data_IF_287718332128
#
_entry.id   IF_287718332128
#
_cell.length_a   1.000
_cell.length_b   1.000
_cell.length_c   1.000
_cell.angle_alpha   90.00
_cell.angle_beta   90.00
_cell.angle_gamma   90.00
#
_symmetry.space_group_name_H-M   'P 1'
#
loop_
_entity.id
_entity.type
_entity.pdbx_description
1 polymer ?
#
# COMPACT_ATOMS: atom_id res chain seq x y z
N UNK A 1 17.34 22.91 47.28
CA UNK A 1 17.61 22.42 45.71
C UNK A 1 18.05 22.12 44.76
N UNK A 2 17.72 20.96 44.26
CA UNK A 2 18.69 20.05 43.52
C UNK A 2 18.98 21.09 41.82
N UNK A 3 18.00 21.74 41.56
CA UNK A 3 18.43 22.77 40.71
C UNK A 3 19.06 23.92 40.82
N UNK A 4 20.05 24.42 40.84
CA UNK A 4 20.57 25.37 40.46
C UNK A 4 19.79 26.67 39.64
N UNK A 5 19.24 26.62 38.78
CA UNK A 5 19.15 27.27 37.67
C UNK A 5 17.23 27.47 38.25
N UNK A 6 16.95 27.28 38.78
CA UNK A 6 15.59 27.74 39.46
C UNK A 6 14.94 29.11 39.28
N UNK A 7 13.99 29.72 38.43
CA UNK A 7 13.79 30.85 38.41
C UNK A 7 12.85 31.01 39.61
N UNK A 8 12.89 32.24 40.22
CA UNK A 8 11.79 32.26 41.44
C UNK A 8 10.39 32.55 40.64
N UNK A 9 9.37 32.05 41.04
CA UNK A 9 8.34 32.03 40.34
C UNK A 9 7.17 32.91 41.17
N UNK A 10 5.88 33.51 40.70
CA UNK A 10 5.22 33.94 42.17
C UNK A 10 4.13 32.93 42.18
N UNK A 11 3.90 33.20 43.67
CA UNK A 11 3.26 31.78 44.44
C UNK A 11 4.46 30.93 45.02
N UNK A 12 6.16 30.63 44.72
CA UNK A 12 6.61 30.34 45.61
C UNK A 12 7.12 30.68 47.12
N UNK A 13 6.29 29.39 48.38
CA UNK A 13 6.75 29.68 49.19
C UNK A 13 8.26 29.67 50.10
N UNK A 14 8.70 30.70 50.79
CA UNK A 14 10.05 30.60 51.09
C UNK A 14 9.88 31.18 52.72
N UNK A 15 11.05 30.38 53.70
CA UNK A 15 11.23 30.40 55.00
C UNK A 15 12.47 31.30 55.08
N UNK A 16 12.55 32.40 55.68
CA UNK A 16 13.37 33.13 56.30
C UNK A 16 13.55 33.18 57.85
N UNK A 17 14.71 32.51 57.98
CA UNK A 17 15.06 32.12 59.70
C UNK A 17 16.49 33.19 60.16
N UNK A 18 16.54 33.67 61.10
CA UNK A 18 17.11 34.47 61.60
C UNK A 18 17.00 34.80 62.87
N UNK A 19 18.52 34.98 63.85
CA UNK A 19 18.18 35.57 65.41
C UNK A 19 18.49 37.10 65.25
N UNK A 20 17.99 37.76 65.90
CA UNK A 20 17.76 39.10 66.69
C UNK A 20 18.38 39.14 68.56
N UNK A 21 19.32 38.90 68.69
CA UNK A 21 19.72 38.63 69.92
C UNK A 21 19.31 37.41 70.43
N UNK A 22 19.04 37.12 71.43
CA UNK A 22 18.13 35.57 72.10
C UNK A 22 16.90 35.48 71.45
N UNK A 23 16.37 36.55 70.28
CA UNK A 23 14.92 35.92 69.21
C UNK A 23 15.31 35.46 68.33
N UNK A 24 14.40 34.26 68.32
CA UNK A 24 14.34 33.70 66.56
C UNK A 24 13.26 34.41 66.03
N UNK A 25 13.40 34.57 64.62
CA UNK A 25 12.41 35.36 64.31
C UNK A 25 12.49 34.38 62.75
N UNK A 26 11.36 33.65 62.28
CA UNK A 26 10.94 32.71 61.62
C UNK A 26 9.54 33.05 61.11
N UNK A 27 9.93 33.66 59.35
CA UNK A 27 8.65 33.72 58.80
C UNK A 27 8.68 33.74 57.29
N UNK A 28 7.63 33.35 56.99
CA UNK A 28 6.79 32.98 55.70
C UNK A 28 6.98 33.63 55.00
N UNK A 29 7.65 34.02 53.47
CA UNK A 29 7.48 34.76 52.48
C UNK A 29 6.77 33.95 51.01
N UNK A 30 5.78 34.96 50.72
CA UNK A 30 5.17 34.33 49.20
C UNK A 30 5.98 35.17 48.41
N UNK A 31 6.02 34.90 47.38
CA UNK A 31 5.95 35.57 46.03
C UNK A 31 5.01 36.20 44.82
N UNK A 32 4.75 37.35 45.49
CA UNK A 32 3.50 37.98 44.67
C UNK A 32 3.38 37.94 43.20
N UNK A 33 2.24 38.11 42.50
CA UNK A 33 2.27 38.10 40.67
C UNK A 33 3.38 39.36 40.33
N UNK A 34 3.63 40.21 41.23
CA UNK A 34 4.43 41.48 40.52
C UNK A 34 5.28 41.26 40.99
N UNK A 35 6.57 39.93 41.64
CA UNK A 35 7.34 39.71 42.07
C UNK A 35 7.86 40.67 42.53
N UNK A 36 7.02 40.87 43.40
CA UNK A 36 8.21 41.54 44.34
C UNK A 36 7.96 40.96 45.79
N UNK A 37 8.88 40.93 46.62
CA UNK A 37 9.11 40.00 48.26
C UNK A 37 9.30 41.19 48.88
N UNK A 38 8.85 41.35 50.28
CA UNK A 38 9.21 41.85 51.40
C UNK A 38 10.39 41.27 51.98
N UNK A 39 11.42 42.10 52.86
CA UNK A 39 12.13 41.09 53.44
C UNK A 39 12.06 41.95 54.47
N UNK A 40 11.09 41.39 55.19
CA UNK A 40 10.21 41.86 57.12
C UNK A 40 10.16 43.21 57.15
N UNK A 41 10.87 44.20 57.61
CA UNK A 41 10.97 45.76 57.72
C UNK A 41 12.02 46.57 56.75
N UNK A 42 12.70 45.37 56.37
CA UNK A 42 14.31 46.37 55.75
C UNK A 42 13.83 46.17 54.51
N UNK A 43 13.81 45.49 53.62
CA UNK A 43 13.72 45.75 52.05
C UNK A 43 12.37 45.22 51.26
N UNK A 44 12.27 45.62 50.02
CA UNK A 44 11.47 45.16 49.19
C UNK A 44 12.27 44.91 47.91
N UNK A 45 12.02 43.37 47.30
CA UNK A 45 13.18 42.97 46.37
C UNK A 45 12.45 42.41 45.38
N UNK A 46 12.90 43.17 43.91
CA UNK A 46 11.99 42.58 42.69
C UNK A 46 13.40 41.26 42.35
N UNK A 47 12.23 39.91 42.10
CA UNK A 47 12.84 38.74 42.35
C UNK A 47 12.56 38.13 40.53
N UNK A 48 11.90 39.08 39.56
CA UNK A 48 11.68 38.85 38.53
C UNK A 48 13.19 38.21 37.73
N UNK A 49 13.37 36.93 36.81
CA UNK A 49 14.22 36.71 36.72
C UNK A 49 15.12 36.29 37.48
N UNK A 50 15.46 36.63 38.79
CA UNK A 50 16.07 35.60 39.79
C UNK A 50 16.24 34.11 39.74
N UNK A 51 17.50 33.54 39.96
CA UNK A 51 17.34 32.01 40.32
C UNK A 51 17.19 31.86 41.89
N UNK A 52 16.69 31.44 42.38
CA UNK A 52 16.77 30.59 43.90
C UNK A 52 18.01 30.96 44.21
N UNK A 53 18.98 30.68 43.85
CA UNK A 53 20.09 31.20 44.38
C UNK A 53 20.42 32.24 44.76
N UNK A 54 20.22 33.11 43.45
CA UNK A 54 20.69 34.67 43.46
C UNK A 54 19.79 35.12 44.88
N UNK A 55 18.79 34.77 44.53
CA UNK A 55 17.30 35.63 45.44
C UNK A 55 17.53 35.22 46.92
N UNK A 56 18.26 33.87 47.22
CA UNK A 56 18.72 33.65 48.22
C UNK A 56 19.67 34.19 49.01
N UNK A 57 20.59 34.21 48.24
CA UNK A 57 22.09 35.47 48.64
C UNK A 57 21.79 36.67 48.55
N UNK A 58 21.05 37.59 48.36
CA UNK A 58 20.61 38.61 48.46
C UNK A 58 19.17 39.16 49.41
N UNK A 59 18.67 37.91 49.70
CA UNK A 59 18.22 38.35 50.91
C UNK A 59 18.85 38.06 52.33
N UNK A 60 19.35 36.92 52.20
CA UNK A 60 20.31 36.50 53.34
C UNK A 60 21.51 37.95 53.40
N UNK A 61 21.75 38.35 52.25
CA UNK A 61 23.04 39.52 52.62
C UNK A 61 22.29 40.83 53.37
N UNK A 62 20.88 41.23 52.60
CA UNK A 62 20.23 42.30 53.57
C UNK A 62 19.96 41.99 55.32
N UNK A 63 19.53 41.05 55.36
CA UNK A 63 19.49 40.50 56.56
C UNK A 63 20.74 40.51 57.53
N UNK A 64 21.48 40.32 56.82
CA UNK A 64 23.14 39.77 57.78
C UNK A 64 23.58 41.48 57.70
N UNK A 65 23.70 42.12 57.12
CA UNK A 65 23.99 43.23 57.00
C UNK A 65 23.10 44.16 57.98
N UNK A 66 21.83 44.02 58.37
CA UNK A 66 21.32 44.89 59.29
C UNK A 66 21.21 44.37 60.62
N UNK A 67 21.72 43.19 60.53
CA UNK A 67 21.81 42.00 61.83
C UNK A 67 22.52 41.01 61.73
N UNK A 68 23.91 41.60 61.85
CA UNK A 68 25.18 41.12 61.92
C UNK A 68 25.30 39.88 63.07
N UNK A 69 25.92 38.79 62.66
CA UNK A 69 25.84 37.54 63.40
C UNK A 69 24.61 36.78 63.94
N UNK A 70 23.32 37.18 62.80
CA UNK A 70 22.05 36.53 63.02
C UNK A 70 21.66 35.34 62.21
N UNK A 71 23.12 34.44 61.69
CA UNK A 71 22.81 33.43 61.36
C UNK A 71 21.43 32.64 60.08
N UNK A 72 21.48 33.97 59.23
CA UNK A 72 19.90 34.08 58.68
C UNK A 72 20.24 33.04 57.53
N UNK A 73 18.97 32.29 57.36
CA UNK A 73 18.90 30.96 56.66
C UNK A 73 17.62 31.26 55.82
N UNK A 74 17.71 31.42 54.41
CA UNK A 74 16.11 31.31 53.44
C UNK A 74 16.35 29.73 53.04
N UNK A 75 15.20 29.52 53.41
CA UNK A 75 15.20 28.13 52.26
C UNK A 75 13.64 27.89 52.02
N UNK A 76 13.53 27.43 50.77
CA UNK A 76 12.20 27.03 49.96
C UNK A 76 11.51 25.84 50.56
N UNK A 77 10.46 26.68 50.97
CA UNK A 77 8.81 25.45 51.50
C UNK A 77 8.25 24.67 50.49
N UNK A 78 7.95 25.96 49.69
CA UNK A 78 6.93 25.05 48.56
C UNK A 78 7.38 26.03 46.93
N UNK A 79 7.71 24.85 46.09
CA UNK A 79 7.47 25.62 44.55
C UNK A 79 6.19 26.17 44.50
N UNK A 80 6.32 27.51 43.52
CA UNK A 80 4.79 27.49 43.26
C UNK A 80 3.77 26.66 42.46
N UNK A 81 2.59 26.64 42.45
CA UNK A 81 1.61 25.75 41.65
C UNK A 81 0.41 27.04 41.07
N UNK A 82 0.29 26.40 39.71
CA UNK A 82 -0.27 27.39 38.69
C UNK A 82 -0.92 26.25 37.90
N UNK A 83 -1.66 27.05 37.34
CA UNK A 83 -2.43 26.50 35.94
C UNK A 83 -2.03 26.58 34.35
N UNK A 84 -1.90 25.89 33.42
CA UNK A 84 -1.84 26.30 32.18
C UNK A 84 -3.04 25.94 30.70
N UNK A 85 -3.02 26.82 29.98
CA UNK A 85 -3.60 26.13 28.78
C UNK A 85 -3.19 25.81 28.19
N UNK A 86 -3.43 24.60 27.52
CA UNK A 86 -3.43 23.56 26.50
C UNK A 86 -4.48 23.73 25.43
N UNK A 87 -4.39 23.87 24.35
CA UNK A 87 -5.04 24.14 22.92
C UNK A 87 -5.07 23.61 21.82
N UNK A 88 -5.19 23.62 20.83
CA UNK A 88 -4.90 23.53 19.30
C UNK A 88 -5.00 22.06 18.76
N UNK A 89 -4.32 21.21 18.43
CA UNK A 89 -4.43 19.88 18.20
C UNK A 89 -3.96 18.48 19.17
N UNK A 90 -5.08 18.56 20.28
CA UNK A 90 -5.24 18.17 20.74
C UNK A 90 -6.41 16.95 21.44
N UNK A 91 -6.40 15.90 22.19
CA UNK A 91 -7.45 15.19 22.86
C UNK A 91 -8.69 15.79 23.33
N UNK A 92 -8.43 17.09 23.96
CA UNK A 92 -9.18 17.91 24.46
C UNK A 92 -8.43 19.33 25.31
N UNK A 93 -8.87 20.60 24.63
CA UNK A 93 -8.47 21.72 24.90
C UNK A 93 -8.87 21.95 26.27
N UNK A 94 -8.33 21.69 27.17
CA UNK A 94 -8.16 21.83 28.74
C UNK A 94 -7.12 23.18 29.57
N UNK A 95 -7.31 22.90 30.94
CA UNK A 95 -6.27 23.49 31.64
C UNK A 95 -5.64 22.88 32.46
N UNK A 96 -4.50 22.85 32.55
CA UNK A 96 -3.87 21.07 33.52
C UNK A 96 -2.66 22.18 34.43
N UNK A 97 -3.18 21.88 35.30
CA UNK A 97 -2.14 21.99 36.75
C UNK A 97 -0.88 21.60 37.03
N UNK A 98 -0.20 22.74 37.17
CA UNK A 98 1.12 22.65 37.60
C UNK A 98 2.24 23.05 38.12
N UNK A 99 3.06 22.72 38.48
CA UNK A 99 4.13 23.56 39.45
C UNK A 99 5.79 23.84 38.56
N UNK A 100 6.14 24.51 39.18
CA UNK A 100 7.46 25.61 38.40
C UNK A 100 8.46 24.89 38.19
N UNK A 101 8.35 23.33 38.82
CA UNK A 101 9.25 22.42 37.92
C UNK A 101 9.08 21.71 36.64
N UNK A 102 7.35 21.76 36.07
CA UNK A 102 7.12 20.84 35.23
C UNK A 102 7.34 21.34 34.24
N UNK A 103 7.94 20.54 33.23
CA UNK A 103 8.56 20.35 31.62
C UNK A 103 7.35 20.82 30.96
N UNK A 104 7.25 21.46 30.09
CA UNK A 104 6.83 21.35 28.63
C UNK A 104 6.09 19.88 27.99
N UNK A 105 6.90 19.00 27.98
CA UNK A 105 6.82 17.56 27.41
C UNK A 105 5.61 16.75 28.23
N UNK A 106 6.05 17.15 29.90
CA UNK A 106 5.04 15.90 31.08
C UNK A 106 4.00 16.43 30.47
N UNK A 107 3.52 17.94 30.78
CA UNK A 107 1.99 18.50 30.21
C UNK A 107 1.58 18.38 29.44
N UNK A 108 2.24 18.39 27.45
CA UNK A 108 1.66 17.64 26.21
C UNK A 108 1.15 16.35 26.28
N UNK A 109 2.16 15.62 26.56
CA UNK A 109 2.31 14.22 25.80
C UNK A 109 1.14 13.41 26.28
N UNK A 110 0.46 13.60 27.62
CA UNK A 110 -0.82 12.76 28.17
C UNK A 110 -2.31 13.21 26.39
N UNK A 111 -2.14 14.62 26.19
CA UNK A 111 -3.25 15.33 25.84
C UNK A 111 -2.82 14.68 24.12
N UNK A 112 -1.68 14.53 23.62
CA UNK A 112 -1.22 14.60 21.86
C UNK A 112 -2.68 13.12 21.44
N UNK A 113 -2.45 13.08 19.85
CA UNK A 113 -3.37 12.81 19.06
C UNK A 113 -2.46 12.18 18.15
N UNK A 114 -2.71 11.29 17.24
CA UNK A 114 -2.14 10.75 16.42
C UNK A 114 -1.63 11.53 15.26
N UNK A 115 -2.50 13.59 15.18
CA UNK A 115 -2.33 14.35 14.18
C UNK A 115 -1.59 15.60 15.05
N UNK A 116 -1.22 15.00 16.06
CA UNK A 116 -0.46 16.33 17.16
C UNK A 116 1.21 16.62 16.39
N UNK A 117 1.26 17.12 16.01
CA UNK A 117 3.03 17.93 15.89
C UNK A 117 3.36 18.12 17.30
N UNK A 118 4.94 16.78 17.55
CA UNK A 118 5.74 17.07 18.68
C UNK A 118 6.63 18.06 18.05
N UNK A 119 6.96 18.57 16.88
CA UNK A 119 8.40 19.18 16.86
C UNK A 119 7.69 20.89 16.39
N UNK A 120 6.51 21.26 16.52
CA UNK A 120 6.02 22.64 16.31
C UNK A 120 4.81 22.90 17.64
N UNK A 121 5.65 22.90 18.28
CA UNK A 121 4.69 23.51 19.80
C UNK A 121 4.84 24.75 20.33
N UNK A 122 4.18 25.44 20.21
CA UNK A 122 4.41 27.17 20.65
C UNK A 122 3.97 27.37 22.25
N UNK A 123 4.18 27.96 23.22
CA UNK A 123 3.87 28.72 24.26
C UNK A 123 4.02 30.16 23.96
N UNK A 124 2.85 30.65 24.28
CA UNK A 124 2.66 32.08 24.50
C UNK A 124 3.07 32.40 26.11
N UNK A 125 3.36 33.59 26.22
CA UNK A 125 3.61 34.10 27.73
C UNK A 125 2.51 35.02 27.99
N UNK A 126 2.60 35.28 29.10
CA UNK A 126 2.20 36.36 29.77
C UNK A 126 1.91 37.77 29.24
N UNK A 127 3.30 38.16 28.65
CA UNK A 127 3.93 39.06 28.03
C UNK A 127 3.39 39.66 26.60
N UNK A 128 2.69 38.53 26.03
CA UNK A 128 2.34 37.68 24.23
C UNK A 128 3.65 37.48 23.61
N UNK A 129 4.66 37.38 24.11
CA UNK A 129 6.00 36.74 23.61
C UNK A 129 5.22 35.39 23.38
N UNK A 130 6.02 34.61 22.03
CA UNK A 130 5.98 33.22 21.87
C UNK A 130 6.86 32.95 20.86
N UNK A 131 7.17 31.56 21.36
CA UNK A 131 8.94 30.78 21.25
C UNK A 131 7.50 29.36 20.84
N UNK A 132 8.68 28.65 19.88
CA UNK A 132 8.16 27.19 19.08
C UNK A 132 9.18 26.63 19.76
N UNK A 133 9.08 25.18 20.11
CA UNK A 133 10.11 24.41 20.77
C UNK A 133 9.81 22.85 20.46
N UNK A 134 10.85 22.29 20.15
CA UNK A 134 10.74 20.67 19.43
C UNK A 134 11.31 19.78 20.58
N UNK A 135 9.91 19.22 20.86
CA UNK A 135 10.10 18.28 21.95
C UNK A 135 10.42 16.88 21.37
N UNK A 136 10.35 16.53 20.22
CA UNK A 136 11.08 15.79 19.84
C UNK A 136 12.57 15.57 20.31
N UNK A 137 13.09 17.09 19.75
CA UNK A 137 14.40 17.07 19.41
C UNK A 137 15.30 16.92 21.03
N UNK A 138 13.95 17.47 22.02
CA UNK A 138 14.95 17.09 23.23
C UNK A 138 14.77 15.53 23.95
N UNK A 139 13.70 14.81 23.71
CA UNK A 139 13.85 13.43 23.67
C UNK A 139 14.35 12.56 23.32
N UNK A 140 14.76 13.12 21.80
CA UNK A 140 16.14 12.37 21.09
C UNK A 140 17.46 12.66 21.34
N UNK A 141 17.75 14.09 21.61
CA UNK A 141 19.03 14.81 21.32
C UNK A 141 19.24 15.08 22.64
N UNK A 142 18.57 14.88 24.04
CA UNK A 142 18.59 15.51 25.19
C UNK A 142 19.13 17.26 25.51
N UNK A 143 18.11 17.51 23.95
CA UNK A 143 18.40 19.42 24.16
C UNK A 143 17.08 19.73 25.17
N UNK A 144 17.09 19.87 26.54
CA UNK A 144 16.46 20.64 27.57
C UNK A 144 15.93 21.84 27.33
N UNK A 145 16.37 22.91 26.30
CA UNK A 145 16.37 24.03 25.40
C UNK A 145 15.06 23.73 24.78
N UNK A 146 14.55 23.30 24.29
CA UNK A 146 13.36 22.72 23.79
C UNK A 146 12.18 21.82 24.49
N UNK A 147 12.76 21.63 26.04
CA UNK A 147 11.73 21.17 26.91
C UNK A 147 11.57 21.75 28.17
N UNK A 148 11.11 23.33 27.91
CA UNK A 148 11.49 24.19 28.91
C UNK A 148 10.52 24.29 30.29
N UNK A 149 10.75 25.36 31.03
CA UNK A 149 10.38 24.69 32.43
C UNK A 149 8.66 25.89 32.26
N UNK A 150 7.65 25.85 32.36
CA UNK A 150 6.72 26.13 31.51
C UNK A 150 6.05 27.37 33.24
N UNK A 151 5.69 28.41 33.26
CA UNK A 151 5.25 29.57 33.80
C UNK A 151 3.79 29.88 34.06
N UNK A 152 3.83 30.35 34.63
CA UNK A 152 2.25 30.99 35.54
C UNK A 152 1.53 31.87 34.40
N UNK A 153 0.34 31.45 33.91
CA UNK A 153 -0.07 32.04 32.65
C UNK A 153 0.14 31.87 31.43
N UNK A 154 1.09 30.99 30.79
CA UNK A 154 1.66 30.34 29.77
C UNK A 154 0.71 29.50 29.03
N UNK A 155 0.30 29.82 27.57
CA UNK A 155 -0.47 29.02 26.78
C UNK A 155 0.25 28.49 25.97
N UNK A 156 0.14 26.98 26.32
CA UNK A 156 0.04 26.09 24.80
C UNK A 156 -0.55 25.91 23.64
N UNK A 157 -0.03 26.13 22.12
CA UNK A 157 -0.74 25.44 21.62
C UNK A 157 0.29 24.43 20.74
N UNK A 158 -0.37 23.64 20.70
CA UNK A 158 0.22 22.26 19.61
C UNK A 158 -0.67 22.28 17.80
N UNK A 159 0.34 22.24 17.57
CA UNK A 159 -0.25 22.36 15.72
C UNK A 159 -0.34 21.06 15.25
N UNK A 160 -0.67 20.81 14.22
CA UNK A 160 -1.51 19.84 13.24
C UNK A 160 -0.05 19.12 12.59
N UNK A 161 0.28 18.30 13.05
CA UNK A 161 1.36 17.07 12.19
C UNK A 161 1.10 17.53 10.30
N UNK A 162 1.58 18.19 9.93
CA UNK A 162 1.91 18.24 8.41
C UNK A 162 2.58 16.63 7.62
N UNK A 163 3.61 16.49 8.05
CA UNK A 163 4.18 15.33 7.38
C UNK A 163 4.68 14.25 8.21
N UNK A 164 3.92 13.36 7.71
CA UNK A 164 3.73 11.79 8.51
C UNK A 164 4.69 11.06 7.46
N UNK A 165 5.54 10.27 7.76
CA UNK A 165 6.11 8.92 7.11
C UNK A 165 5.99 7.68 8.30
N UNK A 166 5.69 6.71 7.50
CA UNK A 166 5.75 5.15 8.02
C UNK A 166 7.14 4.67 7.81
N UNK A 167 7.64 4.15 8.74
CA UNK A 167 8.62 3.34 8.46
C UNK A 167 8.61 1.77 9.15
N UNK A 168 8.81 0.61 7.65
CA UNK A 168 8.35 -0.58 8.49
C UNK A 168 10.26 -1.34 7.52
N UNK A 169 9.48 -2.72 7.83
CA UNK A 169 11.09 -3.38 7.52
C UNK A 169 11.95 -3.88 8.18
N UNK A 170 13.47 -3.69 7.72
CA UNK A 170 14.66 -4.26 8.29
C UNK A 170 14.98 -3.46 8.89
N UNK A 171 14.94 -2.56 10.04
CA UNK A 171 15.49 -1.32 10.65
C UNK A 171 15.19 -1.34 12.26
N UNK A 172 16.29 -0.61 12.57
CA UNK A 172 15.75 -1.44 14.52
C UNK A 172 14.77 -0.57 14.89
N UNK A 173 14.49 0.69 14.32
CA UNK A 173 12.84 1.23 14.84
C UNK A 173 11.94 1.53 14.15
N UNK A 174 11.14 -0.02 13.63
CA UNK A 174 10.04 0.42 12.81
C UNK A 174 8.78 1.28 13.68
N UNK A 175 8.36 2.61 12.79
CA UNK A 175 6.91 3.54 13.39
C UNK A 175 6.60 4.54 12.20
N UNK A 176 5.84 5.35 12.48
CA UNK A 176 5.27 6.57 12.27
C UNK A 176 5.66 7.62 12.92
N UNK A 177 6.70 8.51 11.81
CA UNK A 177 7.39 9.54 12.41
C UNK A 177 6.86 10.81 11.42
N UNK A 178 7.19 11.47 12.44
CA UNK A 178 6.75 13.38 11.70
C UNK A 178 7.81 13.56 11.07
N UNK A 179 8.10 14.42 10.35
CA UNK A 179 9.64 14.95 9.59
C UNK A 179 9.40 15.89 9.03
N UNK A 180 10.23 16.83 9.29
CA UNK A 180 10.64 18.18 8.55
C UNK A 180 10.39 18.75 7.33
N UNK A 181 10.06 19.30 6.71
CA UNK A 181 10.27 19.88 5.27
C UNK A 181 11.55 19.11 4.99
N UNK A 182 12.80 19.63 5.17
CA UNK A 182 14.12 19.72 4.95
C UNK A 182 14.44 18.51 5.25
N UNK A 183 13.61 17.31 5.60
CA UNK A 183 14.55 15.62 6.32
C UNK A 183 14.01 14.63 5.22
N UNK A 184 14.99 14.24 4.77
CA UNK A 184 14.89 12.97 3.07
C UNK A 184 15.51 11.78 4.04
N UNK A 185 14.55 10.57 3.05
CA UNK A 185 14.86 9.03 3.67
C UNK A 185 16.40 8.65 4.24
N UNK A 186 17.71 9.35 3.92
CA UNK A 186 18.21 9.21 5.18
C UNK A 186 18.17 9.64 6.93
N UNK A 187 17.29 10.83 6.70
CA UNK A 187 17.32 11.00 8.22
C UNK A 187 16.25 10.53 8.28
N UNK A 188 15.64 9.78 7.80
CA UNK A 188 14.57 8.84 8.30
C UNK A 188 14.80 7.63 8.80
N UNK A 189 15.85 7.20 8.19
CA UNK A 189 16.33 5.74 8.57
C UNK A 189 17.24 5.69 9.71
N UNK A 190 18.39 6.81 9.49
CA UNK A 190 19.60 7.06 10.50
C UNK A 190 18.99 7.92 12.04
N UNK A 191 18.24 8.54 11.65
CA UNK A 191 18.07 9.66 12.96
C UNK A 191 16.80 9.19 13.86
N UNK A 192 15.32 9.01 12.78
CA UNK A 192 14.17 7.82 13.46
C UNK A 192 14.14 6.53 14.10
N UNK A 193 15.09 6.02 12.35
CA UNK A 193 15.29 4.34 12.15
C UNK A 193 16.10 3.95 13.37
N UNK A 194 16.79 4.68 14.35
CA UNK A 194 18.34 4.13 14.25
C UNK A 194 19.14 3.42 13.33
N UNK A 195 19.17 3.37 12.04
CA UNK A 195 19.35 2.53 10.82
C UNK A 195 19.41 1.44 10.51
N UNK A 196 19.72 0.50 9.98
CA UNK A 196 19.50 -0.90 9.29
C UNK A 196 19.84 -1.93 10.27
N UNK A 197 18.99 -3.31 10.48
CA UNK A 197 19.01 -4.50 10.97
C UNK A 197 20.38 -5.08 10.33
N UNK A 198 21.31 -5.91 10.56
CA UNK A 198 22.20 -6.95 10.23
C UNK A 198 21.87 -7.42 9.16
N UNK A 199 20.43 -7.91 8.53
CA UNK A 199 19.60 -9.08 8.02
C UNK A 199 19.09 -7.60 6.87
N UNK A 200 19.01 -6.55 6.96
CA UNK A 200 18.69 -5.46 5.93
C UNK A 200 19.37 -5.45 4.22
N UNK A 201 18.42 -5.45 3.39
CA UNK A 201 18.90 -5.43 1.69
C UNK A 201 18.95 -4.26 1.64
N UNK A 202 20.31 -3.60 1.37
CA UNK A 202 20.70 -2.27 0.86
C UNK A 202 19.89 -1.69 -0.63
N UNK A 203 20.16 -3.00 -1.26
CA UNK A 203 19.46 -3.15 -2.43
C UNK A 203 17.60 -3.14 -2.90
N UNK A 204 16.89 -2.79 -1.96
CA UNK A 204 15.55 -3.05 -1.33
C UNK A 204 14.84 -2.30 -0.74
N UNK A 205 14.88 -0.99 -1.07
CA UNK A 205 14.28 0.18 -0.35
C UNK A 205 13.19 0.14 -0.97
N UNK A 206 11.63 -0.03 -0.87
CA UNK A 206 10.41 0.00 -1.81
C UNK A 206 9.85 1.18 -0.71
N UNK A 207 9.61 2.73 -1.63
CA UNK A 207 8.88 3.58 -1.18
C UNK A 207 7.82 3.64 -1.83
N UNK A 208 6.45 3.14 -1.09
CA UNK A 208 5.49 3.75 -1.27
C UNK A 208 4.77 5.07 -1.46
N UNK A 209 4.23 5.63 -2.20
CA UNK A 209 4.37 6.92 -2.29
C UNK A 209 2.64 6.92 -2.10
N UNK A 210 2.29 7.92 -1.11
CA UNK A 210 0.68 8.09 -1.27
C UNK A 210 0.00 8.32 -1.70
N UNK A 211 -1.34 8.44 -2.38
CA UNK A 211 -2.48 8.62 -3.66
C UNK A 211 -2.59 9.56 -2.90
N UNK A 212 -2.35 10.95 -4.45
CA UNK A 212 -3.08 12.16 -3.71
C UNK A 212 -4.28 12.24 -4.88
N UNK A 213 -5.02 12.99 -4.24
CA UNK A 213 -6.45 13.17 -5.35
C UNK A 213 -6.22 13.44 -6.74
N UNK A 214 -4.97 13.70 -7.37
CA UNK A 214 -4.38 13.99 -8.95
C UNK A 214 -3.55 13.02 -9.05
N UNK A 215 -2.97 11.79 -8.65
CA UNK A 215 -2.28 10.79 -9.20
C UNK A 215 -4.09 9.28 -8.88
N UNK A 216 -4.08 9.10 -9.80
CA UNK A 216 -5.04 7.58 -9.43
C UNK A 216 -4.13 6.28 -9.34
N UNK A 217 -2.76 6.14 -8.96
CA UNK A 217 -1.96 5.16 -9.14
C UNK A 217 -1.38 4.72 -7.91
N UNK A 218 -1.12 3.70 -7.22
CA UNK A 218 -0.12 3.94 -6.19
C UNK A 218 1.20 3.52 -7.00
N UNK A 219 1.70 4.38 -7.38
CA UNK A 219 3.33 4.12 -7.57
C UNK A 219 4.41 3.80 -6.51
N UNK A 220 4.42 2.32 -6.86
CA UNK A 220 5.99 2.00 -5.32
C UNK A 220 7.08 2.57 -6.48
N UNK A 221 7.97 3.17 -5.72
CA UNK A 221 9.37 3.08 -6.05
C UNK A 221 10.28 2.13 -5.80
N UNK A 222 11.50 1.40 -6.04
CA UNK A 222 12.44 1.47 -5.44
C UNK A 222 13.93 1.68 -5.61
N UNK A 223 14.26 1.75 -4.43
CA UNK A 223 15.70 2.65 -4.31
C UNK A 223 16.49 1.93 -3.60
N UNK A 224 17.68 2.03 -4.13
CA UNK A 224 19.04 1.46 -3.85
C UNK A 224 19.17 2.38 -2.82
N UNK A 225 20.28 2.21 -1.68
CA UNK A 225 21.00 2.58 -0.79
C UNK A 225 22.20 3.15 -1.10
N UNK A 226 22.35 4.38 -2.11
CA UNK A 226 22.74 4.87 -2.89
C UNK A 226 23.28 6.35 -2.74
N UNK A 227 23.87 7.12 -2.46
CA UNK A 227 24.20 8.69 -2.24
C UNK A 227 23.33 9.44 -2.61
N UNK A 228 22.33 8.84 -4.03
CA UNK A 228 21.43 9.62 -4.71
C UNK A 228 20.11 9.40 -4.13
N UNK A 229 20.06 7.87 -3.54
CA UNK A 229 19.10 7.71 -2.68
C UNK A 229 19.11 8.07 -1.42
N UNK A 230 19.92 8.56 -0.50
CA UNK A 230 19.61 9.09 0.67
C UNK A 230 19.39 10.45 0.40
N UNK A 231 19.14 11.22 -0.53
CA UNK A 231 18.84 12.65 -0.97
C UNK A 231 17.37 12.41 -1.33
N UNK A 232 16.57 11.36 -1.17
CA UNK A 232 15.54 11.29 -1.89
C UNK A 232 14.45 11.78 -0.44
N UNK A 233 13.36 12.94 -1.32
CA UNK A 233 12.60 13.76 -0.77
C UNK A 233 11.47 12.59 -0.34
N UNK A 234 10.64 12.60 0.91
CA UNK A 234 9.68 12.02 1.81
C UNK A 234 8.67 13.28 1.07
N UNK A 235 7.40 12.38 0.66
CA UNK A 235 6.03 13.08 0.43
C UNK A 235 5.39 12.71 2.32
N UNK A 236 4.50 13.12 2.58
CA UNK A 236 3.37 12.80 3.83
C UNK A 236 2.37 12.06 3.01
N UNK A 237 2.80 11.13 4.09
CA UNK A 237 1.61 9.48 4.21
C UNK A 237 2.67 8.64 3.36
N UNK A 238 3.56 8.66 2.82
CA UNK A 238 4.81 7.90 1.89
C UNK A 238 4.62 6.48 3.13
N UNK A 239 5.02 5.39 2.50
CA UNK A 239 5.43 4.09 2.74
C UNK A 239 6.60 3.66 2.70
N UNK A 240 7.51 3.83 3.13
CA UNK A 240 9.07 2.78 3.53
C UNK A 240 9.20 1.35 4.05
N UNK A 241 9.65 1.00 3.13
CA UNK A 241 9.62 -0.31 3.63
C UNK A 241 11.11 -1.16 2.87
N UNK A 242 12.16 -1.18 3.95
CA UNK A 242 13.34 -2.11 3.96
C UNK A 242 13.28 -3.53 3.90
N UNK A 243 13.70 -4.01 3.06
CA UNK A 243 13.12 -5.55 2.51
C UNK A 243 14.61 -5.93 3.39
N UNK A 244 14.40 -7.53 3.33
CA UNK A 244 15.42 -8.21 4.50
C UNK A 244 16.61 -8.83 3.39
N UNK A 245 17.77 -9.40 3.36
CA UNK A 245 18.25 -9.99 2.32
C UNK A 245 17.90 -11.57 2.39
N UNK A 246 17.29 -12.07 3.29
CA UNK A 246 16.54 -13.49 2.75
C UNK A 246 15.36 -13.36 1.73
N UNK A 247 14.45 -12.58 1.61
CA UNK A 247 13.51 -12.14 0.65
C UNK A 247 14.01 -11.26 -0.48
N UNK A 248 15.53 -11.01 -0.91
CA UNK A 248 15.72 -10.45 -1.93
C UNK A 248 16.23 -11.47 -3.29
N UNK A 249 15.89 -12.67 -3.43
CA UNK A 249 15.94 -13.69 -4.15
C UNK A 249 14.62 -14.54 -4.64
N UNK A 250 13.77 -14.16 -4.49
CA UNK A 250 12.50 -15.76 -4.52
C UNK A 250 12.08 -14.92 -5.99
N UNK A 251 12.45 -15.94 -6.96
CA UNK A 251 11.23 -15.61 -8.34
C UNK A 251 10.01 -16.02 -8.66
N UNK A 252 8.86 -16.15 -9.24
CA UNK A 252 8.61 -17.12 -10.02
C UNK A 252 8.55 -17.13 -10.92
N UNK A 253 7.72 -18.02 -11.90
CA UNK A 253 7.92 -17.73 -13.32
C UNK A 253 6.33 -17.35 -13.83
N UNK A 254 6.41 -16.87 -14.63
CA UNK A 254 4.86 -16.51 -15.85
C UNK A 254 5.22 -16.90 -16.88
N UNK A 255 4.35 -18.25 -17.49
CA UNK A 255 4.71 -19.22 -18.72
C UNK A 255 3.94 -18.66 -19.34
N UNK A 256 3.42 -18.55 -20.61
CA UNK A 256 2.23 -18.94 -21.45
C UNK A 256 2.37 -17.39 -22.50
N UNK A 257 1.04 -17.41 -23.01
CA UNK A 257 0.65 -16.16 -23.34
C UNK A 257 0.34 -15.24 -22.90
N UNK A 258 1.44 -14.12 -22.82
CA UNK A 258 1.10 -12.50 -22.43
C UNK A 258 0.74 -11.55 -23.54
N UNK A 259 0.29 -10.28 -23.23
CA UNK A 259 0.60 -9.16 -24.37
C UNK A 259 1.26 -8.06 -23.99
N UNK A 260 2.29 -7.38 -24.61
CA UNK A 260 3.03 -6.33 -24.13
C UNK A 260 2.76 -5.10 -25.04
N UNK A 261 2.51 -4.11 -24.21
CA UNK A 261 2.09 -2.59 -25.24
C UNK A 261 3.33 -2.26 -24.89
N UNK A 262 3.75 -1.67 -25.90
CA UNK A 262 5.17 -0.76 -26.31
C UNK A 262 6.28 -1.53 -25.60
N UNK A 263 6.88 -1.97 -26.65
CA UNK A 263 8.72 -2.55 -26.19
C UNK A 263 9.12 -1.48 -26.22
N UNK A 264 9.12 -0.94 -25.04
CA UNK A 264 10.30 -0.05 -24.55
C UNK A 264 10.86 -1.05 -23.22
N UNK A 265 11.06 -2.52 -23.37
CA UNK A 265 11.76 -2.70 -22.27
C UNK A 265 13.39 -3.01 -22.28
N UNK A 266 13.77 -1.45 -21.52
CA UNK A 266 15.51 -1.51 -21.25
C UNK A 266 16.11 -2.88 -20.54
N UNK A 267 16.94 -3.35 -21.29
CA UNK A 267 18.17 -4.23 -20.36
C UNK A 267 17.96 -4.97 -19.55
N UNK A 268 17.93 -5.93 -19.63
CA UNK A 268 18.35 -6.91 -18.25
C UNK A 268 18.42 -8.63 -18.68
N UNK A 269 17.49 -9.28 -19.08
CA UNK A 269 17.17 -10.35 -19.03
C UNK A 269 16.83 -10.75 -20.72
N UNK A 270 17.84 -11.97 -21.33
CA UNK A 270 17.42 -12.59 -22.71
C UNK A 270 16.26 -13.32 -22.43
N UNK A 271 15.29 -12.63 -23.30
CA UNK A 271 14.01 -13.49 -24.01
C UNK A 271 14.84 -14.77 -24.48
N UNK A 272 14.27 -16.09 -24.08
CA UNK A 272 14.67 -16.68 -24.97
C UNK A 272 13.10 -17.23 -25.42
N UNK A 273 12.15 -17.06 -26.20
CA UNK A 273 11.62 -17.04 -27.20
C UNK A 273 10.82 -16.45 -28.62
N UNK A 274 10.82 -18.03 -29.33
CA UNK A 274 10.62 -17.68 -30.82
C UNK A 274 9.45 -16.98 -31.28
N UNK A 275 9.54 -15.82 -31.42
CA UNK A 275 8.56 -14.82 -32.47
C UNK A 275 7.47 -15.25 -33.14
N UNK A 276 5.67 -15.33 -32.67
CA UNK A 276 4.65 -15.61 -33.61
C UNK A 276 4.13 -14.04 -33.35
N UNK A 277 4.22 -13.36 -34.53
CA UNK A 277 3.67 -11.62 -34.39
C UNK A 277 2.61 -12.18 -35.12
N UNK A 278 1.40 -11.86 -34.21
CA UNK A 278 0.06 -11.63 -34.28
C UNK A 278 -0.65 -10.10 -34.27
N UNK A 279 -0.45 -9.25 -35.36
CA UNK A 279 -1.34 -7.70 -35.43
C UNK A 279 -1.34 -7.42 -34.24
N UNK A 280 -0.34 -6.29 -34.04
CA UNK A 280 -0.32 -5.10 -33.46
C UNK A 280 0.25 -5.53 -31.92
N UNK A 281 0.36 -6.22 -31.19
CA UNK A 281 0.57 -6.75 -29.73
C UNK A 281 0.80 -7.69 -30.30
N UNK A 282 2.76 -7.92 -29.75
CA UNK A 282 3.53 -9.08 -29.48
C UNK A 282 3.17 -9.64 -28.56
N UNK A 283 2.73 -10.92 -29.20
CA UNK A 283 2.22 -12.07 -28.31
C UNK A 283 3.54 -13.32 -28.16
N UNK A 284 4.09 -13.59 -27.04
CA UNK A 284 5.07 -13.91 -26.68
C UNK A 284 4.76 -15.62 -25.93
N UNK A 285 5.30 -16.47 -26.06
CA UNK A 285 5.50 -18.13 -25.04
C UNK A 285 6.47 -17.44 -24.24
N UNK A 286 6.45 -16.64 -23.45
CA UNK A 286 7.73 -16.77 -22.71
C UNK A 286 7.68 -17.16 -21.36
N UNK A 287 8.56 -17.36 -20.71
CA UNK A 287 8.80 -17.65 -19.54
C UNK A 287 9.47 -15.86 -18.93
N UNK A 288 8.66 -15.69 -17.97
CA UNK A 288 9.05 -14.58 -17.32
C UNK A 288 9.29 -14.63 -15.77
N UNK A 289 10.58 -14.23 -15.71
CA UNK A 289 10.53 -14.21 -13.50
C UNK A 289 10.27 -12.81 -13.32
N UNK A 290 9.10 -13.18 -12.04
CA UNK A 290 8.52 -12.24 -11.55
C UNK A 290 8.81 -12.53 -9.84
N UNK A 291 9.36 -11.30 -9.56
CA UNK A 291 9.86 -11.08 -8.40
C UNK A 291 8.76 -11.11 -6.98
N UNK A 292 9.17 -11.71 -6.49
CA UNK A 292 7.63 -11.30 -5.03
C UNK A 292 8.12 -11.71 -3.92
N UNK A 293 7.59 -11.11 -2.80
CA UNK A 293 7.71 -10.67 -1.68
C UNK A 293 7.08 -11.97 -0.57
N UNK A 294 7.24 -11.99 0.35
CA UNK A 294 6.85 -13.12 1.85
C UNK A 294 5.92 -13.03 1.91
N UNK A 295 4.67 -13.53 1.68
CA UNK A 295 2.94 -13.13 2.16
C UNK A 295 2.38 -12.77 0.93
N UNK A 296 3.33 -12.39 -0.38
CA UNK A 296 2.64 -11.95 -1.52
C UNK A 296 1.48 -13.22 -2.01
N UNK A 297 0.13 -13.04 -2.35
CA UNK A 297 -0.85 -13.95 -2.44
C UNK A 297 -0.32 -13.93 -4.39
N UNK A 298 -0.91 -15.07 -4.85
CA UNK A 298 -1.05 -15.34 -6.09
C UNK A 298 -2.23 -14.09 -7.05
N UNK A 299 -3.02 -13.81 -6.07
CA UNK A 299 -3.79 -12.98 -7.05
C UNK A 299 -3.37 -11.37 -6.57
N UNK A 300 -2.23 -10.70 -5.92
CA UNK A 300 -1.66 -9.94 -5.70
C UNK A 300 -0.90 -9.54 -6.77
N UNK A 301 -0.02 -10.81 -6.60
CA UNK A 301 0.91 -10.30 -8.29
C UNK A 301 0.13 -10.40 -9.68
N UNK A 302 -0.82 -11.35 -9.55
CA UNK A 302 -1.39 -11.60 -10.74
C UNK A 302 -2.37 -10.06 -11.23
N UNK A 303 -2.95 -9.40 -10.06
CA UNK A 303 -3.96 -7.83 -9.93
C UNK A 303 -2.98 -6.59 -10.57
N UNK A 304 -1.77 -6.94 -9.96
CA UNK A 304 -0.39 -5.53 -10.04
C UNK A 304 0.43 -6.34 -11.98
N UNK A 305 0.17 -7.30 -12.35
CA UNK A 305 0.59 -7.13 -13.75
C UNK A 305 -1.35 -7.39 -14.59
N UNK A 306 -1.72 -7.42 -14.48
CA UNK A 306 -3.09 -7.31 -15.09
C UNK A 306 -3.65 -7.07 -16.59
N UNK A 307 -2.37 -6.42 -17.00
CA UNK A 307 -2.14 -5.31 -18.40
C UNK A 307 -1.26 -6.70 -19.22
N UNK A 308 -0.78 -7.70 -18.61
CA UNK A 308 -0.21 -8.90 -19.07
C UNK A 308 -1.12 -9.96 -19.81
N UNK A 309 -2.31 -9.98 -19.30
CA UNK A 309 -3.72 -10.17 -19.88
C UNK A 309 -3.99 -10.17 -21.07
N UNK A 310 -4.06 -10.27 -22.17
CA UNK A 310 -4.48 -10.10 -23.42
C UNK A 310 -6.35 -10.92 -23.27
N UNK A 311 -6.16 -11.04 -25.18
CA UNK A 311 -7.14 -11.49 -25.59
C UNK A 311 -7.25 -12.75 -26.19
N UNK A 312 -5.87 -13.31 -26.23
CA UNK A 312 -5.32 -14.39 -26.60
C UNK A 312 -5.16 -15.15 -25.29
N UNK A 313 -4.98 -14.86 -23.99
CA UNK A 313 -4.94 -15.51 -22.69
C UNK A 313 -6.06 -16.54 -22.43
N UNK A 314 -5.76 -18.15 -22.58
CA UNK A 314 -7.17 -18.95 -21.81
C UNK A 314 -6.77 -19.07 -20.07
N UNK A 315 -8.19 -18.17 -19.70
CA UNK A 315 -7.81 -17.79 -18.05
C UNK A 315 -8.79 -19.42 -17.72
N UNK A 316 -9.33 -19.75 -18.42
CA UNK A 316 -9.74 -20.99 -17.65
C UNK A 316 -9.26 -22.48 -17.75
N UNK A 317 -7.81 -22.32 -18.61
CA UNK A 317 -7.05 -23.29 -18.57
C UNK A 317 -5.82 -23.04 -17.64
N UNK A 318 -5.65 -21.64 -17.25
CA UNK A 318 -4.76 -21.32 -16.52
C UNK A 318 -4.74 -22.30 -14.47
N UNK A 319 -3.08 -22.70 -14.52
CA UNK A 319 -2.69 -23.31 -13.26
C UNK A 319 -1.54 -22.65 -12.95
N UNK A 320 -1.60 -22.78 -11.57
CA UNK A 320 -0.08 -22.90 -10.77
C UNK A 320 0.35 -24.34 -10.10
N UNK A 321 1.99 -24.43 -11.12
CA UNK A 321 2.79 -25.29 -10.97
C UNK A 321 3.78 -25.21 -9.82
N UNK A 322 3.85 -26.13 -8.51
CA UNK A 322 4.43 -26.18 -7.76
C UNK A 322 4.88 -27.53 -7.61
N UNK A 323 6.31 -27.62 -7.18
CA UNK A 323 6.74 -28.80 -7.34
C UNK A 323 6.63 -30.26 -8.06
N UNK A 324 6.32 -29.32 -9.11
CA UNK A 324 5.75 -30.69 -10.20
C UNK A 324 3.93 -30.92 -10.05
N UNK A 325 3.48 -30.37 -8.92
CA UNK A 325 2.01 -30.52 -8.74
C UNK A 325 1.19 -29.50 -9.63
N UNK A 326 0.00 -29.39 -9.90
CA UNK A 326 -0.67 -28.41 -11.08
C UNK A 326 -1.87 -28.24 -9.75
N UNK A 327 -1.68 -27.04 -9.34
CA UNK A 327 -2.90 -26.30 -8.66
C UNK A 327 -3.73 -25.33 -9.76
N UNK A 328 -5.60 -25.72 -9.35
CA UNK A 328 -6.00 -25.03 -10.25
C UNK A 328 -6.40 -24.02 -9.93
N UNK A 329 -6.28 -23.11 -10.77
CA UNK A 329 -6.78 -21.48 -10.01
C UNK A 329 -7.97 -21.25 -11.02
N UNK A 330 -8.64 -19.89 -11.09
CA UNK A 330 -9.44 -19.49 -10.98
C UNK A 330 -9.14 -17.57 -11.65
N UNK A 331 -8.25 -18.03 -12.59
CA UNK A 331 -7.63 -16.90 -12.76
C UNK A 331 -8.74 -15.82 -13.20
N UNK A 332 -10.00 -15.89 -14.15
CA UNK A 332 -11.01 -15.33 -14.87
C UNK A 332 -11.14 -14.11 -13.87
N UNK A 333 -11.32 -15.24 -12.50
CA UNK A 333 -12.12 -14.38 -11.13
C UNK A 333 -10.96 -13.32 -10.58
N UNK A 334 -9.91 -13.83 -10.56
CA UNK A 334 -8.60 -13.02 -9.73
C UNK A 334 -8.43 -11.71 -10.83
N UNK A 335 -8.38 -11.53 -12.16
CA UNK A 335 -8.57 -10.58 -13.12
C UNK A 335 -9.70 -9.77 -12.71
N UNK A 336 -11.06 -10.10 -12.40
CA UNK A 336 -11.86 -9.00 -12.79
C UNK A 336 -12.66 -8.95 -12.02
N UNK A 337 -13.15 -10.25 -10.94
CA UNK A 337 -13.69 -10.08 -9.43
C UNK A 337 -12.65 -9.48 -8.35
N UNK A 338 -13.04 -8.33 -7.72
CA UNK A 338 -11.95 -7.48 -6.30
C UNK A 338 -12.83 -8.44 -5.76
N UNK A 339 -14.05 -9.22 -5.26
CA UNK A 339 -13.90 -9.64 -3.86
C UNK A 339 -13.42 -11.26 -3.66
N UNK A 340 -13.52 -11.63 -4.87
CA UNK A 340 -12.63 -12.84 -4.83
C UNK A 340 -11.25 -12.72 -4.21
N UNK A 341 -11.11 -13.64 -3.40
CA UNK A 341 -9.69 -13.61 -2.26
C UNK A 341 -9.08 -15.04 -2.65
N UNK A 342 -7.95 -15.13 -3.62
CA UNK A 342 -7.09 -16.41 -3.57
C UNK A 342 -6.31 -16.64 -2.44
N UNK A 343 -6.15 -17.26 -1.54
CA UNK A 343 -5.49 -17.46 -0.31
C UNK A 343 -4.53 -18.21 -0.72
N UNK A 344 -3.68 -18.61 -1.85
CA UNK A 344 -2.53 -19.21 -2.62
C UNK A 344 -1.52 -18.20 -2.30
N UNK A 345 -0.49 -18.19 -1.26
CA UNK A 345 0.41 -17.65 -0.53
C UNK A 345 1.63 -18.03 -2.28
N UNK A 346 2.43 -17.22 -2.60
CA UNK A 346 3.04 -17.37 -3.56
C UNK A 346 4.81 -18.10 -2.86
N UNK A 347 5.66 -18.88 -3.14
CA UNK A 347 6.58 -20.02 -2.77
C UNK A 347 7.48 -19.81 -4.37
N UNK A 348 8.51 -19.83 -3.38
CA UNK A 348 9.97 -19.70 -4.67
C UNK A 348 9.91 -20.76 -5.20
N UNK A 349 10.31 -20.38 -6.91
CA UNK A 349 9.94 -21.58 -7.99
C UNK A 349 8.77 -21.98 -8.28
N UNK A 350 7.52 -21.25 -8.10
CA UNK A 350 5.88 -21.34 -8.50
C UNK A 350 6.05 -21.34 -10.02
N UNK A 351 5.32 -21.60 -10.79
CA UNK A 351 4.93 -21.11 -12.43
C UNK A 351 3.85 -21.20 -12.12
N UNK A 352 3.48 -19.95 -12.49
CA UNK A 352 1.95 -19.84 -13.09
C UNK A 352 1.76 -20.08 -14.93
N UNK A 353 1.22 -20.82 -14.90
CA UNK A 353 1.03 -21.19 -16.46
C UNK A 353 -0.51 -20.67 -17.07
N UNK A 354 0.10 -20.22 -18.45
CA UNK A 354 -1.19 -19.50 -18.77
C UNK A 354 -1.16 -19.75 -20.34
N UNK A 355 -2.14 -20.80 -20.78
CA UNK A 355 -1.61 -20.92 -21.85
C UNK A 355 -2.43 -20.22 -22.88
N UNK A 356 -2.06 -20.29 -24.62
CA UNK A 356 -2.82 -19.24 -25.31
C UNK A 356 -4.44 -19.96 -25.66
N UNK A 357 -5.07 -19.01 -25.93
CA UNK A 357 -6.40 -18.96 -25.96
C UNK A 357 -6.44 -19.40 -27.91
N UNK A 358 -6.71 -20.37 -28.17
CA UNK A 358 -6.65 -21.55 -29.27
C UNK A 358 -8.25 -21.24 -29.35
N UNK A 359 -8.35 -20.39 -30.38
CA UNK A 359 -10.02 -20.37 -31.32
C UNK A 359 -9.71 -20.97 -32.05
N UNK A 360 -10.98 -22.08 -32.22
CA UNK A 360 -11.48 -22.99 -33.35
C UNK A 360 -12.48 -23.10 -34.13
N UNK A 361 -12.15 -23.77 -35.23
CA UNK A 361 -13.53 -23.63 -36.10
C UNK A 361 -13.87 -25.16 -36.36
N UNK A 362 -15.09 -25.31 -36.29
CA UNK A 362 -15.37 -26.87 -36.45
C UNK A 362 -15.80 -27.00 -38.02
N UNK A 363 -15.61 -27.99 -38.48
CA UNK A 363 -15.77 -28.49 -39.59
C UNK A 363 -16.40 -30.29 -39.54
N UNK A 364 -17.69 -30.36 -40.29
CA UNK A 364 -18.56 -31.28 -40.27
C UNK A 364 -19.66 -31.68 -41.32
N UNK A 365 -19.80 -32.61 -41.19
CA UNK A 365 -20.57 -33.34 -42.63
C UNK A 365 -19.83 -34.29 -43.54
N UNK A 366 -20.19 -33.73 -45.19
CA UNK A 366 -19.52 -34.37 -45.97
C UNK A 366 -18.23 -34.05 -46.56
N UNK A 367 -17.15 -33.99 -45.40
CA UNK A 367 -15.75 -34.03 -45.54
C UNK A 367 -15.09 -34.97 -45.48
N UNK A 368 -13.61 -35.35 -45.82
CA UNK A 368 -12.98 -36.38 -45.85
C UNK A 368 -12.56 -36.72 -43.77
N UNK A 369 -12.34 -35.31 -43.34
CA UNK A 369 -11.70 -35.29 -41.99
C UNK A 369 -12.48 -34.28 -41.38
N UNK A 370 -13.87 -35.16 -40.80
CA UNK A 370 -14.73 -34.13 -39.50
C UNK A 370 -13.60 -33.70 -38.30
N UNK A 371 -13.72 -32.30 -37.46
CA UNK A 371 -12.98 -32.70 -36.78
C UNK A 371 -12.63 -30.19 -36.19
N UNK A 372 -12.21 -30.08 -35.33
CA UNK A 372 -11.80 -28.93 -34.85
C UNK A 372 -10.59 -28.05 -35.48
N UNK A 373 -10.25 -27.03 -36.02
CA UNK A 373 -9.11 -27.22 -36.43
C UNK A 373 -9.14 -25.91 -35.95
N UNK A 374 -7.62 -25.18 -35.95
CA UNK A 374 -6.91 -24.15 -35.56
C UNK A 374 -7.90 -22.34 -36.35
N UNK A 375 -7.99 -21.57 -35.54
CA UNK A 375 -8.65 -20.59 -36.73
C UNK A 375 -7.53 -19.79 -36.91
N UNK A 376 -7.46 -19.67 -38.45
CA UNK A 376 -6.86 -18.38 -39.20
C UNK A 376 -7.88 -17.08 -39.52
N UNK A 377 -7.07 -15.89 -39.11
CA UNK A 377 -7.61 -14.63 -39.40
C UNK A 377 -7.56 -14.53 -40.96
N UNK A 378 -8.86 -14.01 -41.85
CA UNK A 378 -8.96 -13.47 -43.21
C UNK A 378 -9.78 -14.94 -43.70
N UNK A 379 -9.10 -16.37 -43.41
CA UNK A 379 -9.46 -17.20 -44.11
C UNK A 379 -11.15 -17.22 -44.70
N UNK A 380 -11.75 -18.22 -45.81
CA UNK A 380 -12.84 -18.56 -45.88
C UNK A 380 -13.11 -19.77 -45.53
N UNK A 381 -13.98 -20.64 -45.71
CA UNK A 381 -14.97 -22.08 -45.59
C UNK A 381 -14.12 -22.84 -46.41
N UNK A 382 -13.83 -22.44 -47.59
CA UNK A 382 -12.85 -23.19 -48.88
C UNK A 382 -11.25 -23.76 -48.17
N UNK A 383 -11.09 -22.48 -47.52
CA UNK A 383 -9.69 -23.09 -46.33
C UNK A 383 -9.71 -24.36 -45.83
N UNK A 384 -10.60 -24.11 -44.84
CA UNK A 384 -11.11 -25.09 -43.67
C UNK A 384 -11.60 -26.57 -44.22
N UNK A 385 -12.38 -26.59 -45.14
CA UNK A 385 -12.26 -27.66 -45.82
C UNK A 385 -11.46 -28.22 -46.85
N UNK A 386 -10.85 -27.23 -47.31
CA UNK A 386 -9.10 -28.35 -47.63
C UNK A 386 -8.25 -28.80 -46.45
N UNK A 387 -8.29 -28.04 -45.30
CA UNK A 387 -7.62 -28.55 -43.91
C UNK A 387 -8.12 -30.43 -43.70
N UNK A 388 -9.29 -29.59 -44.00
CA UNK A 388 -9.81 -31.30 -43.70
C UNK A 388 -9.94 -32.37 -44.49
N UNK A 389 -8.82 -32.06 -45.57
CA UNK A 389 -9.38 -33.18 -47.16
C UNK A 389 -9.93 -32.64 -47.98
N UNK A 390 -10.57 -32.08 -48.08
CA UNK A 390 -11.33 -31.43 -49.05
C UNK A 390 -12.89 -32.39 -49.14
N UNK A 391 -14.01 -32.47 -49.99
CA UNK A 391 -15.09 -33.14 -49.53
C UNK A 391 -14.84 -34.54 -49.56
N UNK A 392 -15.89 -35.02 -49.11
CA UNK A 392 -16.11 -36.26 -49.32
C UNK A 392 -17.45 -36.46 -51.24
N UNK A 393 -16.67 -36.46 -52.18
CA UNK A 393 -17.04 -36.61 -53.37
C UNK A 393 -18.10 -37.70 -53.47
N UNK A 394 -18.00 -38.41 -52.89
CA UNK A 394 -19.33 -39.47 -52.87
C UNK A 394 -20.85 -38.71 -52.66
N UNK A 395 -20.60 -37.83 -51.03
CA UNK A 395 -21.20 -37.49 -50.39
C UNK A 395 -22.20 -36.05 -50.80
N UNK A 396 -20.64 -35.38 -51.17
CA UNK A 396 -21.18 -33.92 -51.16
C UNK A 396 -21.08 -33.97 -53.24
N UNK A 397 -22.06 -33.37 -54.00
CA UNK A 397 -21.85 -32.86 -55.11
C UNK A 397 -22.10 -31.63 -55.25
N UNK A 398 -20.84 -30.76 -56.03
CA UNK A 398 -20.60 -29.10 -55.49
C UNK A 398 -20.75 -27.97 -55.01
N UNK A 399 -20.02 -29.32 -54.03
CA UNK A 399 -19.33 -28.11 -52.92
C UNK A 399 -20.11 -27.35 -52.03
N UNK A 400 -21.42 -28.18 -51.53
CA UNK A 400 -22.85 -27.27 -50.49
C UNK A 400 -22.18 -27.38 -49.42
N UNK A 401 -21.84 -26.13 -48.63
CA UNK A 401 -21.53 -25.86 -47.42
C UNK A 401 -22.69 -24.63 -46.99
N UNK A 402 -23.07 -25.19 -45.36
CA UNK A 402 -23.56 -24.12 -43.99
C UNK A 402 -22.44 -23.58 -43.21
N UNK A 403 -22.63 -22.68 -43.20
CA UNK A 403 -21.89 -21.75 -42.27
C UNK A 403 -22.71 -21.27 -41.40
N UNK A 404 -22.12 -21.21 -39.77
CA UNK A 404 -23.19 -20.82 -38.90
C UNK A 404 -22.19 -20.46 -38.53
N UNK A 405 -22.47 -18.91 -37.81
CA UNK A 405 -21.40 -18.41 -36.67
C UNK A 405 -21.85 -18.83 -35.36
N UNK A 406 -20.98 -18.37 -33.97
CA UNK A 406 -21.19 -19.03 -32.59
C UNK A 406 -22.92 -18.53 -32.35
N UNK A 407 -23.74 -17.71 -32.91
CA UNK A 407 -25.10 -17.49 -32.32
C UNK A 407 -25.85 -18.64 -33.29
N UNK A 408 -25.24 -19.37 -34.28
CA UNK A 408 -26.05 -20.26 -35.30
C UNK A 408 -26.78 -19.63 -36.62
N UNK A 409 -26.61 -17.86 -36.74
CA UNK A 409 -27.11 -17.61 -37.93
C UNK A 409 -26.47 -17.87 -39.19
N UNK A 410 -26.81 -18.57 -40.49
CA UNK A 410 -26.46 -18.55 -41.69
C UNK A 410 -25.46 -17.55 -41.82
N UNK A 411 -24.47 -17.57 -42.70
CA UNK A 411 -22.97 -16.56 -43.08
C UNK A 411 -23.21 -17.19 -44.65
N UNK A 412 -22.83 -16.13 -45.28
CA UNK A 412 -22.43 -16.05 -46.50
C UNK A 412 -21.11 -16.66 -47.25
N UNK A 413 -20.81 -17.35 -48.42
CA UNK A 413 -19.77 -18.25 -48.86
C UNK A 413 -18.49 -17.26 -49.00
N UNK A 414 -18.75 -15.76 -48.98
CA UNK A 414 -17.33 -14.98 -49.35
C UNK A 414 -17.21 -13.86 -48.00
N UNK A 415 -17.71 -14.48 -47.13
CA UNK A 415 -17.55 -14.01 -45.45
C UNK A 415 -16.32 -14.37 -45.14
N UNK A 416 -15.43 -13.52 -44.74
CA UNK A 416 -14.35 -14.18 -44.10
C UNK A 416 -15.07 -15.26 -42.38
N UNK A 417 -13.84 -16.50 -42.59
CA UNK A 417 -14.78 -17.07 -41.15
C UNK A 417 -14.37 -16.34 -40.01
N UNK A 418 -15.31 -16.36 -39.00
CA UNK A 418 -15.12 -15.75 -37.51
C UNK A 418 -14.38 -17.60 -36.61
N UNK A 419 -14.04 -16.85 -35.62
CA UNK A 419 -13.82 -17.98 -34.53
C UNK A 419 -14.81 -18.64 -33.92
N UNK A 420 -14.56 -19.83 -33.60
CA UNK A 420 -16.02 -20.77 -33.25
C UNK A 420 -17.14 -21.27 -34.36
N UNK A 421 -16.93 -20.73 -35.55
CA UNK A 421 -17.90 -20.92 -36.35
C UNK A 421 -17.97 -22.41 -36.96
N UNK A 422 -18.88 -22.74 -37.00
CA UNK A 422 -19.60 -24.23 -37.84
C UNK A 422 -19.53 -24.67 -39.28
N UNK A 423 -18.56 -25.39 -39.83
CA UNK A 423 -18.78 -25.22 -41.24
C UNK A 423 -19.42 -26.82 -41.43
N UNK A 424 -20.68 -26.72 -42.25
CA UNK A 424 -21.18 -28.30 -42.39
C UNK A 424 -21.19 -28.14 -43.77
N UNK A 425 -20.39 -29.49 -44.00
CA UNK A 425 -20.79 -30.08 -45.46
C UNK A 425 -21.86 -30.34 -45.50
N UNK A 426 -22.68 -29.96 -46.33
CA UNK A 426 -24.14 -31.19 -46.58
C UNK A 426 -23.75 -32.39 -47.49
N UNK A 427 -24.56 -33.37 -47.01
CA UNK A 427 -24.76 -34.77 -47.97
C UNK A 427 -25.80 -34.24 -48.72
N UNK A 428 -25.31 -34.32 -50.77
CA UNK A 428 -26.19 -33.60 -51.65
C UNK A 428 -25.99 -34.63 -52.58
N UNK A 429 -25.18 -35.51 -52.61
CA UNK A 429 -24.87 -36.04 -53.97
C UNK A 429 -26.33 -36.72 -53.70
N UNK A 430 -26.91 -37.27 -55.15
CA UNK A 430 -28.02 -38.20 -55.83
C UNK A 430 -27.71 -39.43 -55.25
N UNK A 431 -26.93 -39.87 -55.85
CA UNK A 431 -26.61 -41.11 -55.85
C UNK A 431 -26.11 -41.53 -54.53
N UNK A 432 -25.51 -41.17 -53.82
CA UNK A 432 -25.89 -41.55 -52.69
C UNK A 432 -26.53 -41.51 -51.85
N UNK A 433 -27.76 -40.81 -51.86
CA UNK A 433 -29.10 -40.15 -50.91
C UNK A 433 -29.99 -41.44 -51.52
N UNK A 434 -29.77 -41.71 -52.78
CA UNK A 434 -30.63 -42.97 -53.61
C UNK A 434 -30.04 -43.98 -53.56
N UNK A 435 -28.84 -44.41 -53.28
CA UNK A 435 -28.28 -45.72 -52.60
C UNK A 435 -28.64 -45.98 -51.22
N UNK A 436 -28.27 -44.74 -50.39
CA UNK A 436 -29.11 -45.02 -48.87
C UNK A 436 -30.82 -45.30 -49.09
N UNK A 437 -31.42 -44.51 -49.41
CA UNK A 437 -32.92 -44.31 -49.08
C UNK A 437 -33.85 -45.16 -50.21
N UNK A 438 -33.18 -45.83 -51.16
CA UNK A 438 -33.63 -46.64 -52.41
C UNK A 438 -34.40 -47.73 -51.70
N UNK A 439 -33.56 -48.80 -51.06
CA UNK A 439 -33.72 -50.36 -50.44
C UNK A 439 -35.33 -49.21 -49.24
N UNK A 440 -35.32 -48.94 -48.72
CA UNK A 440 -36.28 -48.33 -47.62
C UNK A 440 -37.41 -47.76 -48.47
N UNK A 441 -37.54 -47.03 -49.88
CA UNK A 441 -38.62 -46.79 -50.64
C UNK A 441 -39.10 -48.20 -51.35
N UNK A 442 -38.22 -49.03 -51.81
CA UNK A 442 -38.71 -50.73 -52.48
C UNK A 442 -39.52 -51.02 -51.28
N UNK A 443 -38.84 -51.56 -49.93
CA UNK A 443 -39.37 -52.32 -49.46
C UNK A 443 -40.64 -51.69 -48.85
N UNK A 444 -41.31 -50.28 -48.49
CA UNK A 444 -42.19 -50.13 -48.41
C UNK A 444 -43.36 -49.69 -49.73
N UNK A 445 -42.78 -49.57 -50.79
CA UNK A 445 -43.40 -49.41 -52.14
C UNK A 445 -44.10 -51.21 -51.88
N UNK A 446 -43.51 -51.87 -51.89
CA UNK A 446 -43.80 -53.39 -51.86
C UNK A 446 -44.46 -53.65 -51.18
N UNK A 447 -44.42 -53.27 -49.35
CA UNK A 447 -45.46 -53.61 -48.40
C UNK A 447 -46.89 -52.77 -49.20
N UNK A 448 -47.32 -51.48 -49.99
CA UNK A 448 -48.03 -50.65 -50.04
C UNK A 448 -48.96 -51.74 -51.21
N UNK A 449 -47.71 -52.02 -52.05
CA UNK A 449 -48.43 -52.84 -53.45
C UNK A 449 -49.00 -54.05 -53.15
N UNK A 450 -48.23 -54.82 -51.95
CA UNK A 450 -49.23 -55.88 -51.50
C UNK A 450 -50.53 -55.49 -50.27
N UNK A 451 -50.55 -54.57 -50.01
CA UNK A 451 -51.87 -54.25 -49.38
C UNK A 451 -53.08 -53.95 -50.03
N UNK A 452 -52.42 -53.34 -51.41
CA UNK A 452 -53.43 -52.83 -52.31
C UNK A 452 -53.86 -53.65 -52.90
N UNK A 453 -53.15 -54.94 -53.25
CA UNK A 453 -52.85 -56.46 -53.71
C UNK A 453 -54.63 -57.10 -52.69
N UNK A 454 -53.85 -56.91 -51.58
CA UNK A 454 -54.91 -57.69 -51.02
C UNK A 454 -56.30 -56.46 -50.49
N UNK A 455 -55.94 -55.61 -50.56
CA UNK A 455 -57.35 -54.88 -50.56
C UNK A 455 -58.37 -54.59 -52.41
N UNK A 456 -57.81 -54.92 -53.39
CA UNK A 456 -58.32 -55.32 -54.60
C UNK A 456 -58.55 -56.51 -54.47
N UNK A 457 -58.81 -57.67 -54.23
CA UNK A 457 -59.08 -59.13 -54.19
C UNK A 457 -60.01 -59.20 -53.23
N UNK A 458 -60.40 -58.19 -51.94
CA UNK A 458 -61.09 -58.02 -51.07
C UNK A 458 -62.31 -56.93 -51.50
N UNK A 459 -62.19 -56.65 -52.01
CA UNK A 459 -63.33 -55.70 -52.55
C UNK A 459 -63.88 -55.90 -53.78
N UNK A 460 -63.06 -57.01 -55.10
CA UNK A 460 -63.39 -57.19 -56.01
C UNK A 460 -64.59 -58.63 -56.05
N UNK A 461 -65.39 -58.65 -54.78
CA UNK A 461 -66.35 -59.80 -54.59
C UNK A 461 -67.58 -59.38 -54.43
#
# INVERSE_FOLDING_TARGET
MSNPNYLVTPGDMYRLSYAVGTTKIDYTIAVDISYRVRISNLAIINVRGMTFSAFKNEAERIVSKNYPLSAVQLAMISPARFSVIVKGEVKTTTEVPCWALTRLSAVVTPLLTQYSSIRDVSITSVTGETKNYDIFKAANEGALTEDPYLRPGDIITIQKLQRSVVLKGAVRRPGTYQLLENENLETLINLYGKGFTDSANLAGIKINHAITTEETDANAEFADWSEQAQDVALKNRDTIIVLDKEDSHQVVYFEGAFSFKNSSLVSGDKIVSGDKIVSGDKISDSIIPVQFTRGDTLASAIRERRTWFGQYTDTAAAYLLRENKRIPIELNKILYDIEYQCPIELQAGDRLIVPILVQQVTVSGAVMRPGRYPYAPGRTWSYYIGLAGGFDTNRNTGSAVIIRDIYGKKQDKKTPIMPETEIYAKSNSFLYNFSLYAPIITVSATVVTAVIAVLTFVYKK
#
